data_IF_990079970973
#
_entry.id   IF_990079970973
#
_cell.length_a   1.000
_cell.length_b   1.000
_cell.length_c   1.000
_cell.angle_alpha   90.00
_cell.angle_beta   90.00
_cell.angle_gamma   90.00
#
_symmetry.space_group_name_H-M   'P 1'
#
loop_
_entity.id
_entity.type
_entity.pdbx_description
1 polymer ?
#
# COMPACT_ATOMS: atom_id res chain seq x y z
N UNK A 1 35.98 32.31 4.87
CA UNK A 1 34.71 31.56 4.13
C UNK A 1 33.82 31.34 4.77
N UNK A 2 32.50 31.88 5.62
CA UNK A 2 31.99 31.37 6.26
C UNK A 2 30.29 30.98 5.73
N UNK A 3 30.05 29.87 5.70
CA UNK A 3 29.30 28.88 5.25
C UNK A 3 27.83 29.47 5.62
N UNK A 4 27.39 30.17 4.07
CA UNK A 4 25.60 30.34 4.79
C UNK A 4 25.15 29.51 4.45
N UNK A 5 24.64 28.79 5.34
CA UNK A 5 23.15 28.34 5.25
C UNK A 5 21.90 28.26 4.93
N UNK A 6 21.41 28.05 4.52
CA UNK A 6 20.14 28.54 3.41
C UNK A 6 19.12 28.39 4.96
N UNK A 7 18.29 29.34 5.28
CA UNK A 7 17.25 29.06 6.25
C UNK A 7 16.14 27.85 5.80
N UNK A 8 15.76 27.15 7.13
CA UNK A 8 14.87 26.00 6.76
C UNK A 8 13.33 26.64 6.45
N UNK A 9 13.22 25.52 5.17
CA UNK A 9 12.09 25.35 4.75
C UNK A 9 10.62 25.33 5.99
N UNK A 10 9.55 25.68 5.38
CA UNK A 10 8.41 25.91 6.30
C UNK A 10 7.97 24.55 6.64
N UNK A 11 8.32 23.71 5.50
CA UNK A 11 8.18 22.08 6.07
C UNK A 11 8.76 21.69 7.09
N UNK A 12 10.52 21.72 6.83
CA UNK A 12 11.68 21.71 7.59
C UNK A 12 11.34 21.97 9.03
N UNK A 13 10.68 22.86 9.68
CA UNK A 13 10.16 23.65 10.50
C UNK A 13 8.75 22.55 11.63
N UNK A 14 7.77 22.55 10.35
CA UNK A 14 6.94 21.74 10.96
C UNK A 14 7.33 20.45 11.35
N UNK A 15 8.40 19.62 10.48
CA UNK A 15 8.91 18.62 10.42
C UNK A 15 9.61 18.28 12.05
N UNK A 16 10.45 19.01 12.49
CA UNK A 16 11.21 19.59 13.67
C UNK A 16 10.20 19.27 14.72
N UNK A 17 9.27 20.46 14.81
CA UNK A 17 7.95 20.43 15.48
C UNK A 17 7.51 19.11 15.84
N UNK A 18 7.12 18.67 15.04
CA UNK A 18 6.57 16.94 15.01
C UNK A 18 7.33 15.59 15.73
N UNK A 19 9.01 16.42 15.43
CA UNK A 19 10.16 15.28 15.93
C UNK A 19 10.12 15.69 17.46
N UNK A 20 9.89 17.20 17.83
CA UNK A 20 9.89 17.46 19.53
C UNK A 20 8.60 16.85 19.67
N UNK A 21 7.29 17.23 19.15
CA UNK A 21 6.08 15.93 20.04
C UNK A 21 6.13 14.81 20.40
N UNK A 22 6.36 14.31 19.58
CA UNK A 22 6.91 12.63 19.39
C UNK A 22 7.78 12.39 20.49
N UNK A 23 9.25 12.96 20.60
CA UNK A 23 10.22 12.94 21.79
C UNK A 23 9.44 12.94 23.01
N UNK A 24 8.76 13.91 23.22
CA UNK A 24 8.17 14.56 24.59
C UNK A 24 7.19 13.90 24.87
N UNK A 25 6.25 12.80 23.65
CA UNK A 25 5.12 12.02 24.29
C UNK A 25 6.02 10.63 24.26
N UNK A 26 7.16 9.86 23.84
CA UNK A 26 8.39 8.95 24.48
C UNK A 26 8.85 9.07 25.47
N UNK A 27 9.21 10.32 25.79
CA UNK A 27 9.88 10.57 27.20
C UNK A 27 8.54 10.00 28.41
N UNK A 28 7.53 10.66 28.39
CA UNK A 28 6.12 10.81 28.95
C UNK A 28 6.00 8.97 29.00
N UNK A 29 6.18 8.05 28.21
CA UNK A 29 5.56 6.84 27.79
C UNK A 29 6.93 6.30 28.59
N UNK A 30 8.18 6.73 29.07
CA UNK A 30 9.09 5.99 29.67
C UNK A 30 9.82 4.99 28.45
N UNK A 31 10.01 5.18 27.11
CA UNK A 31 10.59 4.74 26.13
C UNK A 31 11.69 4.80 25.41
N UNK A 32 12.18 6.46 25.61
CA UNK A 32 13.55 6.72 25.65
C UNK A 32 14.92 6.43 26.33
N UNK A 33 14.31 5.70 27.39
CA UNK A 33 15.47 5.25 27.91
C UNK A 33 15.74 3.85 28.04
N UNK A 34 15.27 2.95 27.20
CA UNK A 34 15.04 1.58 26.37
C UNK A 34 15.47 1.81 24.89
N UNK A 35 16.34 3.19 24.12
CA UNK A 35 17.12 3.10 23.80
C UNK A 35 18.58 2.93 23.76
N UNK A 36 18.90 3.06 24.99
CA UNK A 36 20.50 3.71 25.58
C UNK A 36 21.18 2.31 26.52
N UNK A 37 20.58 0.97 26.27
CA UNK A 37 20.83 0.01 26.98
C UNK A 37 21.63 -0.95 26.01
N UNK A 38 21.34 -0.39 24.45
CA UNK A 38 22.62 -1.54 23.62
C UNK A 38 23.36 -0.38 23.20
N UNK A 39 24.94 -1.21 23.71
CA UNK A 39 26.27 -1.02 23.77
C UNK A 39 26.52 -0.92 22.31
N UNK A 40 27.24 -0.14 21.47
CA UNK A 40 27.66 -0.53 20.40
C UNK A 40 28.29 -1.72 20.47
N UNK A 41 28.26 -2.54 19.07
CA UNK A 41 29.33 -3.84 19.44
C UNK A 41 30.30 -3.10 18.59
N UNK A 42 31.39 -3.20 18.47
CA UNK A 42 32.86 -3.27 17.51
C UNK A 42 32.24 -4.43 16.54
N UNK A 43 32.85 -3.79 15.62
CA UNK A 43 32.48 -3.97 14.05
C UNK A 43 33.88 -5.09 13.95
N UNK A 44 32.92 -5.64 13.34
CA UNK A 44 33.98 -7.39 13.24
C UNK A 44 34.00 -8.86 13.86
N UNK A 45 33.45 -8.10 14.89
CA UNK A 45 33.10 -9.84 16.15
C UNK A 45 31.98 -10.92 14.77
N UNK A 46 32.18 -12.41 14.47
CA UNK A 46 31.09 -13.08 14.24
C UNK A 46 30.48 -13.44 15.12
N UNK A 47 28.97 -13.14 15.12
CA UNK A 47 28.25 -14.08 16.94
C UNK A 47 28.62 -15.06 16.83
N UNK A 48 28.75 -15.72 18.36
CA UNK A 48 28.83 -17.35 18.23
C UNK A 48 27.68 -17.86 18.46
N UNK A 49 27.39 -18.84 17.43
CA UNK A 49 26.13 -20.12 17.02
C UNK A 49 26.19 -20.33 18.32
N UNK A 50 25.20 -19.87 19.08
CA UNK A 50 24.58 -20.99 20.29
C UNK A 50 24.34 -22.05 19.54
N UNK A 51 24.50 -23.24 20.28
CA UNK A 51 23.79 -24.50 19.81
C UNK A 51 22.64 -24.88 20.16
N UNK A 52 21.87 -24.73 19.20
CA UNK A 52 20.14 -24.95 19.67
C UNK A 52 20.00 -26.70 20.34
N UNK A 53 19.37 -25.84 21.70
CA UNK A 53 19.11 -26.93 22.52
C UNK A 53 17.64 -27.79 22.00
N UNK A 54 17.45 -28.73 22.16
CA UNK A 54 16.27 -29.90 21.62
C UNK A 54 15.17 -29.37 22.54
N UNK A 55 13.99 -28.69 21.75
CA UNK A 55 13.08 -28.34 22.90
C UNK A 55 12.04 -29.62 22.93
N UNK A 56 11.85 -29.40 24.30
CA UNK A 56 11.24 -30.47 25.06
C UNK A 56 9.65 -30.69 24.35
N UNK A 57 8.98 -31.91 24.29
CA UNK A 57 7.77 -31.83 24.02
C UNK A 57 6.46 -31.45 24.46
N UNK A 58 5.54 -30.37 24.15
CA UNK A 58 4.80 -29.58 25.23
C UNK A 58 4.04 -30.75 26.07
N UNK A 59 3.77 -31.12 27.04
CA UNK A 59 2.54 -32.35 27.45
C UNK A 59 1.58 -31.62 27.22
N UNK A 60 0.36 -31.75 27.01
CA UNK A 60 -1.09 -31.07 26.91
C UNK A 60 -2.09 -31.29 28.18
N UNK A 61 -1.70 -30.44 29.14
CA UNK A 61 -2.68 -30.35 29.85
C UNK A 61 -3.21 -29.29 30.89
N UNK A 62 -2.88 -27.95 30.00
CA UNK A 62 -3.27 -26.88 29.94
C UNK A 62 -3.72 -26.05 29.31
N UNK A 63 -5.43 -25.74 29.28
CA UNK A 63 -5.97 -25.16 28.01
C UNK A 63 -5.41 -23.31 27.87
N UNK A 64 -4.61 -23.74 26.90
CA UNK A 64 -4.33 -22.65 26.21
C UNK A 64 -4.51 -21.28 26.60
N UNK A 65 -4.23 -20.09 26.94
CA UNK A 65 -4.89 -19.18 27.17
C UNK A 65 -5.15 -18.25 26.14
N UNK A 66 -6.44 -18.20 25.79
CA UNK A 66 -6.63 -17.84 24.16
C UNK A 66 -6.81 -16.23 24.85
N UNK A 67 -6.37 -14.98 23.31
CA UNK A 67 -6.78 -13.86 24.13
C UNK A 67 -8.36 -13.47 23.83
N UNK A 68 -9.04 -12.88 24.45
CA UNK A 68 -10.12 -12.51 24.42
C UNK A 68 -10.92 -12.32 23.12
N UNK A 69 -9.61 -11.65 22.02
CA UNK A 69 -10.25 -11.19 20.57
C UNK A 69 -10.30 -12.69 19.77
N UNK A 70 -10.00 -13.52 20.38
CA UNK A 70 -10.12 -14.71 20.13
C UNK A 70 -11.07 -15.72 20.48
N UNK A 71 -11.77 -15.28 21.35
CA UNK A 71 -12.93 -15.53 22.08
C UNK A 71 -14.00 -14.72 21.38
N UNK A 72 -13.98 -13.60 21.25
CA UNK A 72 -15.00 -12.96 20.39
C UNK A 72 -15.24 -13.27 19.21
N UNK A 73 -14.15 -13.37 18.16
CA UNK A 73 -13.99 -13.90 16.92
C UNK A 73 -14.78 -15.34 17.06
N UNK A 74 -14.72 -16.26 17.65
CA UNK A 74 -15.01 -17.57 17.69
C UNK A 74 -16.60 -17.36 18.28
N UNK A 75 -16.69 -16.40 19.18
CA UNK A 75 -18.20 -16.48 19.50
C UNK A 75 -18.90 -15.87 18.18
N UNK A 76 -18.67 -14.85 17.60
CA UNK A 76 -19.38 -14.08 16.22
C UNK A 76 -19.38 -15.16 14.68
N UNK A 77 -18.47 -15.86 14.76
CA UNK A 77 -18.41 -17.41 14.08
C UNK A 77 -19.61 -18.34 14.48
N UNK A 78 -19.93 -18.97 15.35
CA UNK A 78 -20.91 -19.71 15.60
C UNK A 78 -22.51 -18.93 16.26
N UNK A 79 -22.09 -17.74 16.46
CA UNK A 79 -23.11 -16.95 16.16
C UNK A 79 -23.97 -16.54 14.34
N UNK A 80 -23.09 -17.02 13.18
CA UNK A 80 -23.53 -17.44 12.15
C UNK A 80 -24.10 -18.60 11.65
N UNK A 81 -23.55 -19.41 12.36
CA UNK A 81 -23.83 -20.79 11.80
C UNK A 81 -25.00 -21.09 12.52
N UNK A 82 -25.70 -20.71 13.42
CA UNK A 82 -26.75 -20.97 14.27
C UNK A 82 -28.28 -20.06 13.38
N UNK A 83 -27.31 -19.26 12.96
CA UNK A 83 -28.35 -18.45 11.68
C UNK A 83 -28.82 -18.98 10.45
N UNK A 84 -28.40 -20.09 10.09
CA UNK A 84 -28.54 -21.11 8.70
C UNK A 84 -27.92 -20.35 7.30
N UNK A 85 -26.33 -19.19 7.69
CA UNK A 85 -26.08 -18.60 6.64
C UNK A 85 -25.08 -19.54 5.68
N UNK A 86 -25.75 -20.42 4.58
CA UNK A 86 -25.19 -21.43 3.93
C UNK A 86 -24.16 -20.99 3.19
N UNK A 87 -23.22 -22.50 3.76
CA UNK A 87 -21.19 -22.47 2.86
C UNK A 87 -21.02 -22.43 2.21
N UNK A 88 -21.93 -21.46 0.77
CA UNK A 88 -21.28 -21.13 -0.31
C UNK A 88 -20.72 -19.71 -0.55
N UNK A 89 -21.33 -19.08 0.26
CA UNK A 89 -20.86 -17.40 -0.04
C UNK A 89 -19.32 -16.91 0.84
N UNK A 90 -18.83 -17.89 1.55
CA UNK A 90 -17.54 -17.58 2.50
C UNK A 90 -16.40 -17.16 1.17
N UNK A 91 -16.05 -16.02 1.03
CA UNK A 91 -15.34 -15.25 0.51
C UNK A 91 -14.94 -13.88 0.81
N UNK A 92 -15.61 -13.31 1.65
CA UNK A 92 -15.63 -11.94 2.29
C UNK A 92 -16.15 -11.68 3.52
N UNK A 93 -15.34 -11.55 4.72
CA UNK A 93 -15.54 -11.63 6.08
C UNK A 93 -14.26 -11.23 6.95
N UNK A 94 -13.44 -10.64 7.21
CA UNK A 94 -12.37 -10.97 7.95
C UNK A 94 -11.31 -9.74 7.58
N UNK A 95 -11.34 -8.99 8.74
CA UNK A 95 -10.09 -8.42 9.86
C UNK A 95 -9.24 -8.48 9.23
N UNK A 96 -8.59 -6.95 9.64
CA UNK A 96 -7.01 -6.62 10.16
C UNK A 96 -6.28 -6.84 8.92
N UNK A 97 -6.01 -5.06 8.55
CA UNK A 97 -3.98 -5.13 9.13
C UNK A 97 -4.37 -3.47 8.78
N UNK A 98 -3.76 -2.90 10.00
CA UNK A 98 -2.61 -3.34 11.12
C UNK A 98 -1.27 -3.49 10.12
N UNK A 99 -1.07 -2.90 9.21
CA UNK A 99 0.41 -3.23 8.51
C UNK A 99 1.16 -1.83 7.93
N UNK A 100 0.69 -1.06 8.94
CA UNK A 100 1.66 0.19 7.94
C UNK A 100 2.36 0.72 10.09
N UNK A 101 2.69 -0.38 10.49
CA UNK A 101 3.36 0.25 12.20
C UNK A 101 4.31 -0.85 12.99
N UNK A 102 4.44 -1.97 12.14
CA UNK A 102 5.20 -2.83 12.37
C UNK A 102 6.58 -3.47 11.30
N UNK A 103 6.55 -2.68 10.59
CA UNK A 103 8.04 -3.33 9.88
C UNK A 103 9.18 -2.04 9.85
N UNK A 104 9.86 -1.77 10.96
CA UNK A 104 10.66 -0.22 11.46
C UNK A 104 11.59 -1.58 12.66
N UNK A 105 11.92 -2.75 11.82
CA UNK A 105 13.05 -3.55 12.76
C UNK A 105 13.48 -4.49 11.91
N UNK A 106 14.31 -4.33 10.91
CA UNK A 106 15.90 -4.86 10.45
C UNK A 106 16.59 -3.64 9.56
N UNK A 107 17.70 -3.47 10.77
CA UNK A 107 18.71 -2.72 9.90
C UNK A 107 20.13 -3.42 9.44
N UNK A 108 19.77 -3.85 7.78
CA UNK A 108 21.38 -4.22 7.89
C UNK A 108 21.85 -3.29 6.05
N UNK A 109 22.54 -2.64 6.67
CA UNK A 109 23.34 -1.93 5.32
C UNK A 109 23.82 -2.87 4.51
N UNK A 110 23.40 -2.77 3.48
CA UNK A 110 25.01 -3.05 2.28
C UNK A 110 25.53 -1.98 2.33
N UNK A 111 27.07 -2.54 2.80
CA UNK A 111 28.30 -2.25 1.66
C UNK A 111 28.38 -2.12 0.71
N UNK A 112 28.79 -1.18 0.17
CA UNK A 112 29.04 -0.79 -1.37
C UNK A 112 30.50 -1.67 -1.82
N UNK A 113 30.10 -2.49 -3.27
CA UNK A 113 31.40 -2.55 -4.26
C UNK A 113 30.07 -2.86 -5.39
N UNK A 114 30.79 -2.47 -6.29
CA UNK A 114 30.25 -2.84 -8.18
C UNK A 114 29.88 -2.34 -9.22
N UNK A 115 30.10 -0.63 -9.91
CA UNK A 115 29.88 -0.25 -10.76
C UNK A 115 29.55 -1.77 -12.00
N UNK A 116 28.49 -2.34 -12.07
CA UNK A 116 27.92 -3.32 -13.20
C UNK A 116 26.63 -2.92 -13.45
N UNK A 117 26.63 -2.72 -15.09
CA UNK A 117 26.01 -2.74 -15.74
C UNK A 117 24.88 -3.93 -15.22
N UNK A 118 23.65 -3.67 -14.57
CA UNK A 118 23.16 -5.31 -13.65
C UNK A 118 21.62 -5.38 -14.76
N UNK A 119 21.79 -6.10 -15.43
CA UNK A 119 20.52 -6.68 -16.22
C UNK A 119 18.82 -6.83 -15.06
N UNK A 120 17.89 -6.48 -15.67
CA UNK A 120 16.72 -7.25 -15.42
C UNK A 120 17.08 -8.25 -14.40
N UNK A 121 16.51 -7.75 -13.20
CA UNK A 121 16.62 -9.37 -12.47
C UNK A 121 15.26 -10.04 -12.33
N UNK A 122 15.71 -11.32 -12.68
CA UNK A 122 15.09 -12.40 -12.92
C UNK A 122 14.05 -12.62 -12.15
N UNK A 123 12.62 -11.85 -12.70
CA UNK A 123 11.68 -12.35 -11.91
C UNK A 123 10.65 -13.84 -12.03
N UNK A 124 10.56 -14.72 -11.12
CA UNK A 124 10.04 -16.06 -11.93
C UNK A 124 8.95 -15.68 -12.53
N UNK A 125 8.73 -16.78 -13.85
CA UNK A 125 7.85 -16.02 -14.66
C UNK A 125 6.48 -16.37 -13.64
N UNK A 126 5.92 -15.09 -14.47
CA UNK A 126 4.26 -15.75 -13.93
C UNK A 126 4.04 -16.80 -14.22
N UNK A 127 2.76 -17.22 -13.82
CA UNK A 127 1.67 -18.12 -13.58
C UNK A 127 0.86 -18.33 -14.83
N UNK A 128 0.08 -18.62 -15.41
CA UNK A 128 0.00 -18.41 -17.04
C UNK A 128 -1.60 -17.82 -16.50
N UNK A 129 -2.51 -18.07 -15.63
CA UNK A 129 -3.85 -17.44 -15.25
C UNK A 129 -3.35 -16.34 -13.83
N UNK A 130 -2.05 -15.35 -13.55
CA UNK A 130 -2.17 -14.52 -13.51
C UNK A 130 -1.83 -13.20 -14.61
N UNK A 131 -2.62 -11.87 -13.89
CA UNK A 131 -3.06 -10.79 -14.60
C UNK A 131 -1.45 -10.55 -15.28
N UNK A 132 -0.28 -10.74 -14.48
CA UNK A 132 1.15 -10.75 -14.86
C UNK A 132 1.52 -11.35 -16.56
N UNK A 133 0.58 -12.44 -16.35
CA UNK A 133 0.75 -13.03 -17.83
C UNK A 133 -0.12 -13.00 -18.57
N UNK A 134 -0.97 -12.11 -18.63
CA UNK A 134 -2.34 -11.31 -19.38
C UNK A 134 -2.59 -10.14 -19.83
N UNK A 135 -2.94 -9.82 -20.50
CA UNK A 135 -3.51 -8.71 -21.33
C UNK A 135 -4.44 -7.85 -20.88
N UNK A 136 -4.98 -6.75 -20.00
CA UNK A 136 -5.98 -6.14 -19.95
C UNK A 136 -7.13 -5.43 -21.05
N UNK A 137 -7.91 -5.45 -21.38
CA UNK A 137 -9.07 -5.14 -21.77
C UNK A 137 -9.02 -3.91 -21.65
N UNK A 138 -8.32 -3.06 -22.67
CA UNK A 138 -8.25 -1.69 -21.99
C UNK A 138 -9.50 -0.90 -22.51
N UNK A 139 -10.08 -1.61 -23.90
CA UNK A 139 -11.08 -0.92 -24.37
C UNK A 139 -12.48 -0.90 -23.59
N UNK A 140 -12.81 -2.17 -22.86
CA UNK A 140 -13.63 -2.26 -21.23
C UNK A 140 -13.47 -1.60 -20.54
N UNK A 141 -12.29 -1.03 -20.30
CA UNK A 141 -12.42 -0.30 -19.34
C UNK A 141 -12.51 1.47 -19.91
N UNK A 142 -12.55 1.60 -21.30
CA UNK A 142 -12.41 2.91 -22.25
C UNK A 142 -13.63 3.07 -21.74
N UNK A 143 -14.88 1.90 -22.32
CA UNK A 143 -16.33 1.71 -22.67
C UNK A 143 -17.31 2.04 -21.39
N UNK A 144 -16.78 1.38 -20.12
CA UNK A 144 -17.20 2.20 -18.94
C UNK A 144 -17.03 3.18 -18.74
N UNK A 145 -16.15 4.43 -19.36
CA UNK A 145 -16.06 6.17 -19.18
C UNK A 145 -15.11 6.48 -17.47
N UNK A 146 -14.86 7.48 -18.33
CA UNK A 146 -13.80 7.91 -17.02
C UNK A 146 -15.12 8.38 -15.94
N UNK A 147 -14.59 8.23 -14.49
CA UNK A 147 -15.13 8.93 -13.60
C UNK A 147 -16.64 7.96 -13.42
N UNK A 148 -16.62 7.26 -13.52
CA UNK A 148 -17.71 6.09 -13.46
C UNK A 148 -17.44 4.73 -12.81
N UNK A 149 -18.04 4.62 -11.69
CA UNK A 149 -18.33 3.42 -10.99
C UNK A 149 -17.94 2.00 -11.60
N UNK A 150 -17.11 1.53 -11.21
CA UNK A 150 -16.88 -0.30 -11.77
C UNK A 150 -18.25 -1.08 -11.12
N UNK A 151 -18.42 -1.68 -12.05
CA UNK A 151 -19.69 -2.65 -11.60
C UNK A 151 -19.62 -3.98 -10.38
N UNK A 152 -20.18 -3.94 -10.12
CA UNK A 152 -20.42 -5.26 -8.62
C UNK A 152 -19.71 -4.62 -7.54
N UNK A 153 -19.26 -5.90 -7.18
CA UNK A 153 -18.70 -5.57 -5.35
C UNK A 153 -17.75 -4.48 -4.99
N UNK A 154 -17.39 -4.07 -4.17
CA UNK A 154 -16.61 -2.88 -3.94
C UNK A 154 -15.31 -3.76 -3.65
N UNK A 155 -14.42 -4.31 -4.56
CA UNK A 155 -13.25 -4.90 -4.46
C UNK A 155 -12.66 -4.88 -5.56
N UNK A 156 -11.23 -5.10 -5.52
CA UNK A 156 -10.39 -5.05 -6.77
C UNK A 156 -10.91 -5.91 -7.82
N UNK A 157 -11.47 -7.73 -7.70
CA UNK A 157 -11.68 -8.76 -8.40
C UNK A 157 -13.08 -7.83 -9.22
N UNK A 158 -13.89 -6.98 -8.69
CA UNK A 158 -14.81 -6.29 -9.86
C UNK A 158 -13.75 -6.04 -11.24
N UNK A 159 -13.08 -4.87 -10.47
CA UNK A 159 -12.15 -4.12 -11.70
C UNK A 159 -10.90 -5.52 -12.95
N UNK A 160 -10.74 -6.25 -11.93
CA UNK A 160 -9.56 -7.45 -12.42
C UNK A 160 -10.96 -8.18 -13.51
N UNK A 161 -12.01 -8.51 -13.43
CA UNK A 161 -13.27 -9.30 -13.99
C UNK A 161 -13.79 -8.20 -15.43
N UNK A 162 -13.82 -7.11 -15.09
CA UNK A 162 -14.09 -5.85 -16.26
C UNK A 162 -12.71 -6.15 -17.22
N UNK A 163 -11.28 -6.18 -16.57
CA UNK A 163 -10.29 -5.61 -17.61
C UNK A 163 -9.80 -7.37 -18.13
N UNK A 164 -10.81 -7.95 -17.63
CA UNK A 164 -10.11 -9.66 -18.42
C UNK A 164 -11.34 -10.31 -19.07
N UNK A 165 -12.42 -9.79 -19.71
CA UNK A 165 -13.61 -9.95 -20.10
C UNK A 165 -14.39 -11.03 -19.42
N UNK A 166 -14.57 -10.48 -18.07
CA UNK A 166 -15.14 -11.40 -16.62
C UNK A 166 -14.72 -12.55 -16.50
N UNK A 167 -13.26 -12.80 -16.64
CA UNK A 167 -12.63 -13.71 -16.00
C UNK A 167 -12.15 -13.30 -14.81
N UNK A 168 -11.38 -13.47 -13.62
CA UNK A 168 -11.03 -13.64 -12.31
C UNK A 168 -9.84 -13.75 -12.45
N UNK A 169 -8.55 -12.97 -13.13
CA UNK A 169 -6.74 -13.65 -12.98
C UNK A 169 -6.51 -13.61 -11.50
N UNK A 170 -5.33 -14.50 -11.61
CA UNK A 170 -4.95 -14.36 -10.03
C UNK A 170 -4.11 -13.30 -9.67
N UNK A 171 -4.59 -12.11 -9.05
CA UNK A 171 -3.98 -11.41 -8.41
C UNK A 171 -3.61 -11.08 -7.22
N UNK A 172 -2.61 -10.17 -6.47
CA UNK A 172 -2.51 -9.96 -5.06
C UNK A 172 -3.62 -8.88 -4.56
N UNK A 173 -4.15 -9.41 -3.42
CA UNK A 173 -5.25 -8.33 -3.39
C UNK A 173 -5.01 -7.19 -2.57
N UNK A 174 -3.92 -7.56 -1.86
CA UNK A 174 -3.43 -6.53 -1.10
C UNK A 174 -2.40 -5.62 -1.49
N UNK A 175 -1.96 -6.03 -2.61
CA UNK A 175 -1.08 -4.70 -3.59
C UNK A 175 -1.60 -3.21 -4.12
N UNK A 176 -1.70 -2.57 -4.05
CA UNK A 176 -1.72 -1.02 -4.55
C UNK A 176 -1.54 -0.80 -5.82
N UNK A 177 -0.80 -1.97 -6.36
CA UNK A 177 -0.88 -1.80 -7.55
C UNK A 177 -0.53 -3.17 -8.53
N UNK A 178 -1.29 -3.30 -9.78
CA UNK A 178 -1.17 -4.50 -10.52
C UNK A 178 -0.75 -3.82 -11.78
N UNK A 179 0.12 -5.72 -12.34
CA UNK A 179 0.62 -5.41 -13.44
C UNK A 179 0.22 -6.64 -14.59
N UNK A 180 -0.32 -6.48 -15.84
CA UNK A 180 -0.67 -6.83 -16.98
C UNK A 180 0.52 -7.03 -17.44
N UNK A 181 0.09 -7.63 -19.22
CA UNK A 181 1.05 -7.31 -20.09
C UNK A 181 1.44 -6.14 -20.76
N UNK A 182 0.31 -5.59 -20.71
CA UNK A 182 0.10 -4.13 -21.35
C UNK A 182 -0.61 -2.88 -20.88
N UNK A 183 -0.25 -3.03 -19.49
CA UNK A 183 -1.12 -1.78 -18.54
C UNK A 183 -0.40 -2.21 -16.93
N UNK A 184 0.07 -1.36 -16.45
CA UNK A 184 -0.05 -1.42 -14.88
C UNK A 184 -1.28 -0.47 -14.27
N UNK A 185 -2.47 -1.36 -13.42
CA UNK A 185 -3.83 -0.54 -12.37
C UNK A 185 -2.67 -0.34 -11.07
N UNK A 186 -3.20 1.36 -10.82
CA UNK A 186 -3.12 1.53 -9.67
C UNK A 186 -4.99 1.94 -8.65
N UNK A 187 -4.35 1.49 -7.71
CA UNK A 187 -5.23 1.46 -6.27
C UNK A 187 -5.33 1.95 -5.58
N UNK A 188 -6.17 3.14 -5.45
CA UNK A 188 -6.13 3.93 -4.21
C UNK A 188 -7.19 3.62 -3.28
N UNK A 189 -7.21 4.06 -2.27
CA UNK A 189 -8.11 4.10 -1.28
C UNK A 189 -8.26 5.62 -0.83
N UNK A 190 -9.06 6.54 -0.79
CA UNK A 190 -8.99 7.87 0.02
C UNK A 190 -9.94 8.42 1.07
N UNK A 191 -9.38 9.25 1.84
CA UNK A 191 -10.28 9.83 3.10
C UNK A 191 -10.47 8.94 4.30
N UNK A 192 -9.23 7.75 4.11
CA UNK A 192 -8.87 7.28 5.64
C UNK A 192 -8.11 7.50 6.45
N UNK A 193 -7.90 7.45 7.92
CA UNK A 193 -7.31 7.74 8.64
C UNK A 193 -5.87 7.40 8.69
N UNK A 194 -5.21 6.18 7.90
CA UNK A 194 -4.16 5.65 7.44
C UNK A 194 -3.03 5.90 6.27
N UNK A 195 -4.30 6.76 5.19
CA UNK A 195 -3.77 6.77 4.32
C UNK A 195 -3.48 8.49 3.90
N UNK A 196 -1.99 8.80 3.12
CA UNK A 196 -1.66 10.44 2.60
C UNK A 196 -2.20 9.82 1.27
N UNK A 197 -2.93 9.50 0.78
CA UNK A 197 -3.41 9.58 -0.86
C UNK A 197 -4.95 11.01 -1.36
N UNK A 198 -3.81 11.87 -1.60
CA UNK A 198 -4.44 13.52 -1.53
C UNK A 198 -4.57 13.76 -3.32
N UNK A 199 -5.65 13.93 -3.39
CA UNK A 199 -5.73 14.80 -4.65
C UNK A 199 -4.77 16.33 -4.44
N UNK A 200 -4.44 16.81 -5.32
CA UNK A 200 -3.83 17.80 -5.50
C UNK A 200 -4.14 18.79 -6.77
N UNK A 201 -3.67 20.12 -6.95
CA UNK A 201 -3.87 20.62 -7.92
C UNK A 201 -5.64 20.66 -8.35
N UNK A 202 -6.24 21.14 -7.50
CA UNK A 202 -7.77 20.88 -8.09
C UNK A 202 -8.37 19.81 -8.61
N UNK A 203 -7.83 18.75 -7.98
CA UNK A 203 -8.24 17.06 -8.28
C UNK A 203 -7.63 16.69 -10.14
N UNK A 204 -6.76 17.49 -10.03
CA UNK A 204 -5.82 17.46 -11.51
C UNK A 204 -4.28 16.63 -11.11
N UNK A 205 -4.14 16.17 -9.98
CA UNK A 205 -2.89 15.41 -9.64
C UNK A 205 -3.36 14.01 -8.35
N UNK A 206 -2.65 13.27 -8.35
CA UNK A 206 -3.01 12.62 -6.62
C UNK A 206 -1.14 11.86 -7.21
N UNK A 207 -1.64 12.51 -5.37
CA UNK A 207 -0.31 11.13 -4.71
C UNK A 207 -0.23 9.93 -4.40
N UNK A 208 0.73 8.81 -5.13
CA UNK A 208 0.62 7.40 -5.06
C UNK A 208 1.43 7.04 -4.07
N UNK A 209 1.19 5.82 -2.82
CA UNK A 209 2.13 5.66 -2.43
C UNK A 209 2.59 4.18 -2.99
N UNK A 210 4.06 3.47 -3.08
CA UNK A 210 4.04 2.38 -3.12
C UNK A 210 4.09 1.27 -2.11
N UNK A 211 4.33 0.40 -2.11
CA UNK A 211 5.02 -0.65 -1.22
C UNK A 211 5.30 -0.61 -0.40
N UNK A 212 5.79 -1.02 1.14
CA UNK A 212 7.21 -0.23 1.96
C UNK A 212 8.32 -1.04 1.95
N UNK A 213 8.59 -1.67 0.81
CA UNK A 213 9.69 -1.91 0.32
C UNK A 213 10.06 -1.90 -1.19
N UNK A 214 9.15 -1.14 -1.70
CA UNK A 214 9.05 -0.58 -3.45
C UNK A 214 10.00 0.66 -3.28
N UNK A 215 11.18 0.56 -3.98
CA UNK A 215 12.05 1.83 -4.54
C UNK A 215 12.38 1.84 -5.98
N UNK A 216 13.32 2.58 -6.31
CA UNK A 216 13.47 2.80 -7.72
C UNK A 216 14.35 1.49 -8.65
N UNK A 217 15.02 0.71 -7.63
CA UNK A 217 15.22 -0.57 -8.43
C UNK A 217 14.35 -1.47 -8.54
N UNK A 218 13.27 -1.29 -7.91
CA UNK A 218 12.46 -2.80 -7.88
C UNK A 218 11.91 -2.85 -9.22
N UNK A 219 11.54 -3.82 -9.77
CA UNK A 219 11.02 -3.59 -11.31
C UNK A 219 9.83 -3.31 -11.49
N UNK A 220 8.71 -3.52 -10.90
CA UNK A 220 7.82 -2.91 -10.98
C UNK A 220 7.56 -1.10 -10.92
N UNK A 221 8.48 -0.80 -10.06
CA UNK A 221 8.92 0.84 -9.98
C UNK A 221 9.43 1.20 -11.49
N UNK A 222 10.82 0.73 -11.46
CA UNK A 222 11.23 0.29 -13.31
C UNK A 222 10.29 0.59 -14.09
N UNK A 223 9.32 -0.16 -14.21
CA UNK A 223 8.46 -0.77 -15.40
C UNK A 223 7.38 1.31 -15.75
N UNK A 224 7.10 1.36 -14.18
CA UNK A 224 6.06 2.43 -13.87
C UNK A 224 6.76 3.93 -14.53
N UNK A 225 7.89 3.93 -13.75
CA UNK A 225 8.97 4.82 -14.14
C UNK A 225 9.44 5.27 -15.58
N UNK A 226 9.66 4.19 -16.23
CA UNK A 226 11.03 3.87 -17.95
C UNK A 226 10.72 4.64 -18.58
N UNK A 227 11.32 4.44 -20.11
CA UNK A 227 10.92 5.58 -21.09
C UNK A 227 10.14 5.12 -21.42
N UNK A 228 9.30 4.02 -21.86
CA UNK A 228 8.07 3.67 -22.56
C UNK A 228 7.24 2.99 -21.46
N UNK A 229 6.47 3.42 -20.68
CA UNK A 229 6.03 2.88 -19.56
C UNK A 229 4.33 2.11 -20.47
N UNK A 230 3.88 1.39 -20.19
CA UNK A 230 2.99 0.83 -20.51
C UNK A 230 1.72 1.74 -20.16
N UNK A 231 0.37 1.66 -20.43
CA UNK A 231 -0.25 2.75 -19.87
C UNK A 231 -0.64 2.15 -18.84
N UNK A 232 -0.92 3.06 -17.89
CA UNK A 232 -0.99 3.46 -16.19
C UNK A 232 -2.56 4.33 -16.15
N UNK A 233 -3.58 3.22 -15.55
CA UNK A 233 -4.46 2.97 -14.87
C UNK A 233 -4.85 3.22 -13.58
N UNK A 234 -5.38 4.42 -13.33
CA UNK A 234 -6.24 4.82 -11.96
C UNK A 234 -7.49 4.30 -11.25
N UNK A 235 -7.44 3.70 -10.26
CA UNK A 235 -8.62 2.94 -9.55
C UNK A 235 -9.06 3.60 -8.62
N UNK A 236 -9.58 4.57 -7.62
CA UNK A 236 -9.57 5.26 -6.45
C UNK A 236 -11.71 4.82 -6.26
N UNK A 237 -11.30 4.80 -4.59
CA UNK A 237 -12.68 4.49 -3.85
C UNK A 237 -12.56 5.29 -2.45
N UNK A 238 -13.67 5.88 -1.81
CA UNK A 238 -13.67 5.76 -1.02
C UNK A 238 -13.39 5.34 0.50
N UNK A 239 -12.79 5.37 1.53
CA UNK A 239 -12.81 4.54 2.45
C UNK A 239 -13.80 4.94 3.45
N UNK A 240 -15.03 4.62 3.43
CA UNK A 240 -15.91 5.01 4.73
C UNK A 240 -16.19 4.18 5.90
N UNK A 241 -16.86 4.54 7.29
CA UNK A 241 -16.97 4.04 7.87
C UNK A 241 -18.65 2.50 7.68
N UNK A 242 -19.08 2.85 6.77
CA UNK A 242 -19.99 1.88 6.18
C UNK A 242 -19.55 0.98 5.35
N UNK A 243 -18.27 0.31 5.14
CA UNK A 243 -17.44 -0.19 4.37
C UNK A 243 -16.82 0.56 3.02
N UNK A 244 -16.16 -0.08 2.39
CA UNK A 244 -15.50 0.72 0.66
C UNK A 244 -16.74 0.67 -0.07
N UNK A 245 -16.56 1.77 -0.78
CA UNK A 245 -17.60 1.97 -1.99
C UNK A 245 -16.77 1.65 -3.23
N UNK A 246 -18.01 1.25 -4.28
CA UNK A 246 -16.75 1.14 -5.74
C UNK A 246 -16.08 1.72 -5.94
N UNK A 247 -15.13 0.99 -6.62
CA UNK A 247 -13.58 1.82 -7.48
C UNK A 247 -14.40 2.68 -8.25
N UNK A 248 -13.88 4.06 -8.92
CA UNK A 248 -14.02 4.77 -9.78
C UNK A 248 -12.61 4.98 -10.75
N UNK A 249 -13.41 4.30 -11.94
CA UNK A 249 -11.78 4.18 -12.90
C UNK A 249 -11.74 5.76 -13.35
N UNK A 250 -10.34 6.03 -12.95
CA UNK A 250 -10.24 7.70 -13.07
C UNK A 250 -9.73 7.86 -14.31
N UNK A 251 -9.64 6.76 -15.62
CA UNK A 251 -8.65 7.08 -16.77
C UNK A 251 -6.90 6.73 -16.51
N UNK A 252 -6.54 6.98 -17.68
CA UNK A 252 -5.28 7.20 -17.61
C UNK A 252 -4.15 8.24 -16.47
N UNK A 253 -3.13 8.03 -16.32
CA UNK A 253 -2.13 9.12 -15.70
C UNK A 253 -0.87 8.96 -16.64
N UNK A 254 -0.03 9.92 -16.24
CA UNK A 254 0.51 10.29 -16.44
C UNK A 254 1.43 10.63 -15.27
N UNK A 255 3.36 10.46 -15.58
CA UNK A 255 3.98 10.88 -14.55
C UNK A 255 4.35 12.28 -14.68
N UNK A 256 4.51 12.69 -13.28
CA UNK A 256 4.87 14.08 -12.87
C UNK A 256 6.40 14.34 -12.56
N UNK A 257 6.38 13.48 -11.51
CA UNK A 257 7.09 13.44 -10.68
C UNK A 257 7.26 12.57 -9.11
N UNK A 258 8.52 11.69 -9.21
CA UNK A 258 8.45 11.07 -7.57
C UNK A 258 9.57 11.44 -6.68
N UNK A 259 9.51 10.91 -5.49
CA UNK A 259 10.26 11.51 -4.08
C UNK A 259 11.31 10.17 -3.98
N UNK A 260 12.42 9.42 -4.26
CA UNK A 260 13.21 8.54 -4.43
C UNK A 260 13.61 8.47 -2.63
N UNK A 261 13.71 9.97 -1.77
CA UNK A 261 13.82 9.47 -0.80
C UNK A 261 12.55 8.72 0.45
N UNK A 262 11.16 8.96 -0.20
CA UNK A 262 10.42 8.82 0.73
C UNK A 262 10.58 7.44 1.19
N UNK A 263 9.74 6.83 2.33
CA UNK A 263 9.31 5.15 2.41
C UNK A 263 8.33 5.31 2.61
N UNK A 264 6.86 4.68 2.25
CA UNK A 264 7.11 4.28 1.33
C UNK A 264 7.73 5.29 -0.11
N UNK A 265 7.94 4.97 -1.00
CA UNK A 265 7.94 5.60 -2.42
C UNK A 265 6.77 6.39 -2.57
N UNK A 266 6.73 7.31 -3.03
CA UNK A 266 5.93 8.40 -3.35
C UNK A 266 6.12 8.48 -4.74
N UNK A 267 4.56 9.04 -5.26
CA UNK A 267 4.48 9.00 -6.46
C UNK A 267 3.36 10.23 -7.52
N UNK A 268 3.78 11.36 -7.69
CA UNK A 268 2.90 11.94 -8.09
C UNK A 268 2.25 11.32 -9.74
N UNK A 269 1.19 11.69 -9.71
CA UNK A 269 0.79 11.34 -11.16
C UNK A 269 -0.44 12.71 -11.48
N UNK A 270 -0.80 13.20 -13.05
CA UNK A 270 -1.56 14.22 -13.37
C UNK A 270 -2.57 13.15 -13.99
N UNK A 271 -3.38 13.35 -13.61
CA UNK A 271 -4.89 12.66 -14.24
C UNK A 271 -5.15 13.24 -15.59
N UNK A 272 -5.09 12.71 -17.07
CA UNK A 272 -5.28 12.94 -18.43
C UNK A 272 -6.77 13.47 -18.29
N UNK A 273 -7.59 12.85 -17.94
CA UNK A 273 -9.14 13.14 -18.37
C UNK A 273 -9.54 14.63 -17.40
N UNK A 274 -9.24 14.78 -16.69
CA UNK A 274 -9.45 15.67 -15.65
C UNK A 274 -10.83 16.40 -16.05
N UNK A 275 -10.50 16.67 -17.06
CA UNK A 275 -12.17 17.81 -16.67
C UNK A 275 -13.05 16.84 -17.15
N UNK A 276 -13.36 16.15 -17.91
CA UNK A 276 -14.54 14.38 -17.64
C UNK A 276 -13.97 14.18 -15.86
N UNK A 277 -13.62 14.12 -15.47
CA UNK A 277 -13.95 13.77 -13.96
C UNK A 277 -14.22 14.20 -13.06
N UNK A 278 -14.14 16.14 -13.40
CA UNK A 278 -14.87 16.75 -12.65
C UNK A 278 -16.14 16.59 -12.85
N UNK A 279 -16.17 16.51 -14.28
CA UNK A 279 -18.16 16.61 -14.40
C UNK A 279 -19.02 15.46 -13.38
N UNK A 280 -18.00 14.63 -13.13
CA UNK A 280 -18.29 13.10 -12.80
C UNK A 280 -18.79 13.15 -10.99
N UNK A 281 -19.98 12.70 -10.67
CA UNK A 281 -20.63 12.91 -9.40
C UNK A 281 -19.25 11.62 -8.69
N UNK A 282 -19.45 10.78 -8.91
CA UNK A 282 -18.83 9.78 -7.96
C UNK A 282 -17.08 10.29 -7.48
N UNK A 283 -16.70 11.00 -8.96
CA UNK A 283 -15.15 11.62 -8.89
C UNK A 283 -15.58 12.84 -7.61
N UNK A 284 -16.67 13.88 -7.23
CA UNK A 284 -16.70 14.83 -7.03
C UNK A 284 -16.41 14.36 -5.08
N UNK A 285 -17.35 13.19 -5.21
CA UNK A 285 -17.70 12.28 -3.73
C UNK A 285 -16.20 12.01 -3.46
N UNK A 286 -15.30 11.43 -4.13
CA UNK A 286 -13.51 11.38 -3.89
C UNK A 286 -12.92 12.42 -3.56
N UNK A 287 -13.09 13.74 -3.87
CA UNK A 287 -12.57 15.02 -4.06
C UNK A 287 -12.88 15.30 -2.46
N UNK A 288 -14.44 15.00 -1.70
CA UNK A 288 -14.72 15.74 -1.05
C UNK A 288 -14.44 15.03 0.26
N UNK A 289 -14.18 13.67 0.02
CA UNK A 289 -13.34 12.57 0.87
C UNK A 289 -11.97 12.89 1.54
N UNK A 290 -11.09 13.78 -0.18
CA UNK A 290 -10.36 13.78 0.27
C UNK A 290 -9.51 14.62 0.50
N UNK A 291 -10.32 15.68 0.81
CA UNK A 291 -10.23 17.11 1.76
C UNK A 291 -10.98 16.96 2.54
N UNK A 292 -11.26 16.40 3.30
CA UNK A 292 -12.08 16.33 4.81
C UNK A 292 -10.91 16.02 5.68
N UNK A 293 -9.16 16.04 5.85
CA UNK A 293 -8.54 16.10 7.03
C UNK A 293 -7.96 17.23 7.33
N UNK A 294 -8.44 18.38 6.67
CA UNK A 294 -8.23 20.01 6.99
C UNK A 294 -9.38 20.87 7.76
N UNK A 295 -10.46 20.37 8.43
CA UNK A 295 -11.47 21.21 8.63
C UNK A 295 -11.52 20.27 10.29
#
# INVERSE_FOLDING_TARGET
MEAHHPPLSEYDMARLEQIARNEAKLSELGLLAARSLRAPRAAGEPAPKRPRLPRPARQPTEPARRSERALLAKAAEDARRERGEDASSALGSGGQATALARLSRDRGEPSGAGLGDGAATDREPPQTDSSRSQAADLEALERLGVGNEVPGPSTKASVMQLASRGRCPKFSKYSGSIEWTNAIFLFVNVGGSDYTNLFSHDGRRMSWFGGGRQNESTPLIRRLLGAAPPPRLLFCRRQGQGGASPYVYCGRVEYVQHYPRSQPLEVEWALSDSAALHASEHFRLLLKAGSARWL
#
